data_IF_623121441473
#
_entry.id   IF_623121441473
#
_cell.length_a   1.000
_cell.length_b   1.000
_cell.length_c   1.000
_cell.angle_alpha   90.00
_cell.angle_beta   90.00
_cell.angle_gamma   90.00
#
_symmetry.space_group_name_H-M   'P 1'
#
loop_
_entity.id
_entity.type
_entity.pdbx_description
1 polymer ?
#
# COMPACT_ATOMS: atom_id res chain seq x y z
N UNK A 1 -23.76 -1.43 -5.77
CA UNK A 1 -22.94 -0.94 -4.63
C UNK A 1 -23.45 -2.16 -3.53
N UNK A 2 -22.14 -3.15 -3.28
CA UNK A 2 -21.65 -4.00 -2.47
C UNK A 2 -21.16 -3.27 -0.86
N UNK A 3 -21.90 -3.38 0.12
CA UNK A 3 -21.78 -2.11 0.84
C UNK A 3 -20.08 -3.10 1.79
N UNK A 4 -19.04 -2.25 1.91
CA UNK A 4 -17.81 -3.28 3.10
C UNK A 4 -18.58 -4.04 4.05
N UNK A 5 -17.94 -4.97 4.21
CA UNK A 5 -18.24 -6.25 5.15
C UNK A 5 -17.38 -5.40 7.16
N UNK A 6 -18.48 -5.33 7.90
CA UNK A 6 -18.56 -4.55 9.03
C UNK A 6 -16.88 -4.85 9.61
N UNK A 7 -16.16 -5.26 9.61
CA UNK A 7 -15.26 -5.25 10.46
C UNK A 7 -13.68 -5.38 10.13
N UNK A 8 -13.05 -4.27 8.73
CA UNK A 8 -12.13 -3.98 8.75
C UNK A 8 -12.04 -2.55 9.20
N UNK A 9 -12.02 -2.32 10.70
CA UNK A 9 -11.80 -0.81 11.03
C UNK A 9 -10.48 -0.06 10.54
N UNK A 10 -10.22 0.43 9.99
CA UNK A 10 -9.50 1.70 9.64
C UNK A 10 -8.99 2.86 10.78
N UNK A 11 -7.64 2.33 11.10
CA UNK A 11 -7.00 3.24 12.37
C UNK A 11 -7.63 5.12 11.92
N UNK A 12 -7.77 5.45 13.30
CA UNK A 12 -8.58 7.00 13.19
C UNK A 12 -6.84 7.83 12.72
N UNK A 13 -7.16 8.52 11.77
CA UNK A 13 -6.40 9.54 10.94
C UNK A 13 -6.01 8.95 9.77
N UNK A 14 -6.07 7.69 9.45
CA UNK A 14 -5.79 6.69 8.27
C UNK A 14 -7.04 6.74 7.16
N UNK A 15 -6.97 7.01 6.13
CA UNK A 15 -8.16 6.34 4.89
C UNK A 15 -7.93 5.50 4.22
N UNK A 16 -8.95 4.74 3.70
CA UNK A 16 -8.43 3.69 2.84
C UNK A 16 -9.14 3.76 1.66
N UNK A 17 -8.46 3.64 0.34
CA UNK A 17 -8.85 3.89 -0.95
C UNK A 17 -9.00 2.60 -1.86
N UNK A 18 -9.61 2.19 -2.20
CA UNK A 18 -9.61 0.51 -2.88
C UNK A 18 -9.67 0.96 -4.05
N UNK A 19 -8.93 0.11 -5.07
CA UNK A 19 -9.26 0.35 -6.59
C UNK A 19 -9.93 -0.61 -7.66
N UNK A 20 -10.75 -0.23 -7.95
CA UNK A 20 -11.57 -1.19 -8.76
C UNK A 20 -10.46 -1.98 -9.91
N UNK A 21 -9.58 -2.90 -9.10
CA UNK A 21 -8.92 -3.83 -9.83
C UNK A 21 -9.09 -5.06 -9.49
N UNK A 22 -9.83 -6.19 -9.31
CA UNK A 22 -10.48 -6.70 -8.57
C UNK A 22 -9.96 -8.14 -9.22
N UNK A 23 -9.17 -9.01 -8.60
CA UNK A 23 -8.65 -10.40 -9.08
C UNK A 23 -8.05 -11.82 -8.22
N UNK A 24 -7.64 -12.55 -8.68
CA UNK A 24 -6.92 -13.68 -7.36
C UNK A 24 -5.88 -13.21 -6.64
N UNK A 25 -4.97 -12.48 -7.55
CA UNK A 25 -3.98 -11.99 -6.35
C UNK A 25 -4.44 -10.42 -5.68
N UNK A 26 -5.10 -9.89 -6.26
CA UNK A 26 -5.86 -8.42 -5.81
C UNK A 26 -6.79 -8.23 -4.84
N UNK A 27 -7.45 -9.45 -4.46
CA UNK A 27 -8.68 -10.01 -3.77
C UNK A 27 -10.22 -8.87 -4.52
N UNK A 28 -10.45 -7.93 -3.56
CA UNK A 28 -11.77 -6.99 -4.26
C UNK A 28 -10.96 -5.89 -4.56
N UNK A 29 -9.62 -5.76 -4.83
CA UNK A 29 -8.85 -4.57 -5.08
C UNK A 29 -7.32 -4.40 -3.99
N UNK A 30 -6.45 -3.63 -4.89
CA UNK A 30 -5.50 -3.15 -3.67
C UNK A 30 -6.19 -1.86 -3.45
N UNK A 31 -5.29 -2.18 -1.65
CA UNK A 31 -5.60 -0.78 -0.50
C UNK A 31 -5.00 -0.03 -0.70
N UNK A 32 -4.73 1.01 -1.54
CA UNK A 32 -4.16 2.77 -1.08
C UNK A 32 -4.60 3.24 0.08
N UNK A 33 -3.54 3.71 0.99
CA UNK A 33 -3.48 4.00 2.49
C UNK A 33 -3.13 5.76 1.97
N UNK A 34 -4.02 6.79 2.75
CA UNK A 34 -3.66 7.95 3.06
C UNK A 34 -3.79 8.39 4.65
N UNK A 35 -2.53 8.85 5.21
CA UNK A 35 -2.17 9.12 6.35
C UNK A 35 -1.16 9.82 6.34
N UNK A 36 -1.48 11.33 7.33
CA UNK A 36 -0.36 12.31 7.67
C UNK A 36 0.13 13.01 6.48
N UNK A 37 -0.07 13.10 5.53
CA UNK A 37 -0.13 14.28 4.24
C UNK A 37 0.90 12.96 3.10
N UNK A 38 0.58 11.79 3.40
CA UNK A 38 1.19 10.57 2.83
C UNK A 38 0.54 9.74 2.12
N UNK A 39 1.03 9.30 0.57
CA UNK A 39 0.42 8.19 -0.13
C UNK A 39 1.12 6.60 0.62
N UNK A 40 0.31 5.39 1.11
CA UNK A 40 1.04 4.26 0.80
C UNK A 40 0.33 3.50 0.24
N UNK A 41 1.31 3.12 -0.98
CA UNK A 41 0.96 2.24 -2.46
C UNK A 41 -0.24 2.56 -2.95
N UNK A 42 0.39 3.81 -3.93
CA UNK A 42 -0.78 4.31 -4.70
C UNK A 42 -1.82 3.94 -5.73
N UNK A 43 -1.35 2.32 -5.60
CA UNK A 43 -2.41 1.34 -6.44
C UNK A 43 -1.84 1.39 -8.23
N UNK A 44 -2.77 0.82 -9.04
CA UNK A 44 -2.46 0.60 -10.13
C UNK A 44 -3.01 2.36 -11.11
N UNK A 45 -2.00 2.39 -12.22
CA UNK A 45 -2.59 3.59 -12.68
C UNK A 45 -3.83 3.76 -13.57
N UNK A 46 -4.90 3.55 -12.39
CA UNK A 46 -6.30 3.69 -12.99
C UNK A 46 -7.03 4.97 -12.88
N UNK A 47 -7.48 5.77 -13.37
CA UNK A 47 -7.69 7.10 -13.74
C UNK A 47 -8.65 7.65 -12.75
N UNK A 48 -9.43 6.73 -12.41
CA UNK A 48 -10.39 7.21 -11.40
C UNK A 48 -9.73 6.38 -10.02
N UNK A 49 -9.48 5.80 -9.71
CA UNK A 49 -8.86 5.35 -8.32
C UNK A 49 -7.72 6.51 -8.11
N UNK A 50 -6.89 6.88 -8.61
CA UNK A 50 -5.72 7.83 -8.64
C UNK A 50 -6.24 9.64 -8.26
N UNK A 51 -7.93 9.87 -9.33
CA UNK A 51 -8.30 10.76 -8.67
C UNK A 51 -9.23 10.81 -7.36
N UNK A 52 -9.67 9.29 -6.89
CA UNK A 52 -9.90 9.25 -5.43
C UNK A 52 -9.25 9.52 -5.12
N UNK A 53 -7.63 8.88 -4.91
CA UNK A 53 -6.59 9.04 -3.77
C UNK A 53 -6.09 10.40 -3.59
N UNK A 54 -5.93 11.15 -4.61
CA UNK A 54 -5.53 12.64 -4.86
C UNK A 54 -6.29 13.39 -3.92
N UNK A 55 -7.68 12.76 -4.63
CA UNK A 55 -9.17 13.80 -3.38
C UNK A 55 -9.00 13.67 -1.97
N UNK A 56 -8.87 12.13 -1.80
CA UNK A 56 -8.43 11.91 -0.30
C UNK A 56 -7.33 12.90 0.37
N UNK A 57 -6.28 12.68 -0.10
CA UNK A 57 -5.09 12.28 0.36
C UNK A 57 -4.95 14.51 0.14
N UNK A 58 -5.59 15.72 -0.66
CA UNK A 58 -5.42 16.81 -0.66
C UNK A 58 -3.78 17.21 -1.12
N UNK A 59 -3.32 17.87 -0.30
CA UNK A 59 -2.16 17.85 -0.63
C UNK A 59 -0.91 16.77 0.22
N UNK A 60 -0.31 16.21 -1.12
CA UNK A 60 0.83 15.33 -0.56
C UNK A 60 2.23 15.39 -0.50
N UNK A 61 2.99 15.46 0.04
CA UNK A 61 4.28 15.29 0.73
C UNK A 61 5.21 14.41 0.26
N UNK A 62 4.80 13.23 0.15
CA UNK A 62 5.54 11.98 -0.36
C UNK A 62 4.48 10.58 -0.57
N UNK A 63 5.10 9.83 -1.55
CA UNK A 63 4.84 8.67 -1.51
C UNK A 63 5.66 7.43 -1.01
N UNK A 64 5.43 6.07 -0.65
CA UNK A 64 6.33 5.29 0.19
C UNK A 64 5.75 4.13 -0.23
N UNK A 65 6.47 3.36 -1.05
CA UNK A 65 5.80 1.53 -1.23
C UNK A 65 5.92 0.50 -0.01
N UNK A 66 5.23 -0.54 -0.02
CA UNK A 66 5.55 -1.51 0.58
C UNK A 66 6.84 -2.39 -0.28
N UNK A 67 6.27 -2.40 -2.19
CA UNK A 67 7.07 -3.04 -2.47
C UNK A 67 6.85 -2.83 -4.27
N UNK A 68 7.14 -3.46 -5.04
CA UNK A 68 7.44 -2.51 -6.73
C UNK A 68 6.31 -3.21 -7.38
N UNK A 69 5.74 -4.09 -6.85
CA UNK A 69 4.61 -4.52 -7.85
C UNK A 69 3.96 -3.42 -8.18
N UNK A 70 3.00 -3.67 -9.83
CA UNK A 70 2.49 -2.72 -10.03
C UNK A 70 0.85 -2.18 -9.57
N UNK A 71 0.67 -3.41 -9.17
CA UNK A 71 -0.34 -2.63 -8.63
C UNK A 71 -0.68 -2.14 -7.31
N UNK A 72 0.46 -1.90 -6.58
CA UNK A 72 0.86 -0.99 -5.68
C UNK A 72 1.39 0.10 -6.28
N UNK A 73 2.62 -0.32 -7.24
CA UNK A 73 3.72 1.16 -7.58
C UNK A 73 3.19 2.32 -8.80
N UNK A 74 2.52 1.60 -9.80
CA UNK A 74 2.40 1.95 -10.92
C UNK A 74 1.56 3.85 -10.87
N UNK A 75 0.55 3.89 -10.31
CA UNK A 75 0.52 5.85 -10.01
C UNK A 75 1.17 6.41 -8.98
N UNK A 76 2.80 5.72 -8.60
CA UNK A 76 3.92 6.36 -8.15
C UNK A 76 3.70 8.15 -8.59
N UNK A 77 4.09 7.57 -9.59
CA UNK A 77 5.12 9.09 -10.66
C UNK A 77 3.76 9.90 -10.61
N UNK A 78 2.87 9.38 -10.83
CA UNK A 78 1.49 10.44 -11.07
C UNK A 78 1.31 11.02 -10.09
N UNK A 79 1.89 11.30 -8.94
CA UNK A 79 1.97 12.15 -7.63
C UNK A 79 2.70 13.61 -7.67
N UNK A 80 3.99 13.31 -8.59
CA UNK A 80 4.93 14.30 -8.66
C UNK A 80 5.34 15.05 -7.27
N UNK A 81 6.07 14.22 -6.44
CA UNK A 81 6.79 14.24 -5.57
C UNK A 81 7.30 13.34 -5.06
N UNK A 82 8.38 13.21 -3.68
CA UNK A 82 9.11 11.98 -3.81
C UNK A 82 8.72 11.12 -3.43
N UNK A 83 9.28 10.06 -4.04
CA UNK A 83 8.34 8.72 -3.70
C UNK A 83 9.72 7.85 -2.97
N UNK A 84 9.04 7.05 -2.38
CA UNK A 84 10.04 6.19 -0.54
C UNK A 84 9.94 4.86 -1.53
N UNK A 85 11.31 4.33 -1.45
CA UNK A 85 11.29 2.91 -1.36
C UNK A 85 11.88 2.69 0.02
N UNK A 86 11.68 2.47 0.99
CA UNK A 86 12.54 2.23 2.27
C UNK A 86 13.19 0.73 2.58
N UNK A 87 14.52 0.57 3.06
CA UNK A 87 15.13 -0.73 3.29
C UNK A 87 14.86 -1.26 4.97
N UNK A 88 15.29 -1.89 5.74
CA UNK A 88 15.18 -2.73 6.48
C UNK A 88 16.23 -1.29 7.45
N UNK A 89 14.92 -1.00 8.37
CA UNK A 89 14.96 0.32 9.49
C UNK A 89 15.33 1.67 8.69
N UNK A 90 14.81 1.88 7.51
CA UNK A 90 14.93 3.01 6.98
C UNK A 90 13.64 4.18 6.98
N UNK A 91 13.95 5.45 7.41
CA UNK A 91 12.75 6.29 7.46
C UNK A 91 12.41 6.82 6.13
N UNK A 92 11.17 6.42 6.04
CA UNK A 92 10.13 7.36 4.95
C UNK A 92 9.42 8.20 5.42
N UNK A 93 9.30 9.70 5.67
CA UNK A 93 8.25 10.64 6.49
C UNK A 93 7.63 9.96 8.18
N UNK A 94 6.43 9.66 7.95
CA UNK A 94 6.33 9.51 9.47
C UNK A 94 6.25 7.57 9.23
N UNK A 95 6.73 6.97 8.74
CA UNK A 95 7.28 5.27 8.63
C UNK A 95 8.46 4.98 9.00
N UNK A 96 8.50 3.82 10.01
CA UNK A 96 9.98 3.28 9.36
C UNK A 96 9.59 1.50 8.92
N UNK A 97 10.45 1.66 7.81
CA UNK A 97 10.63 0.13 7.30
C UNK A 97 11.04 -0.91 8.00
N UNK A 98 9.99 -1.92 8.07
CA UNK A 98 10.50 -3.41 8.36
C UNK A 98 10.70 -4.35 7.19
N UNK A 99 11.66 -4.91 7.00
CA UNK A 99 11.58 -5.76 5.73
C UNK A 99 11.67 -7.15 6.01
N UNK A 100 10.53 -7.38 4.98
CA UNK A 100 9.65 -8.33 5.28
C UNK A 100 9.88 -9.37 3.89
N UNK A 101 11.04 -9.98 3.54
CA UNK A 101 10.88 -10.90 2.19
C UNK A 101 9.97 -12.23 2.27
N UNK A 102 9.43 -12.43 1.22
CA UNK A 102 8.52 -13.76 1.25
C UNK A 102 7.78 -13.71 -0.09
N UNK A 103 6.64 -12.28 0.28
CA UNK A 103 5.95 -12.51 -1.16
C UNK A 103 7.13 -11.71 -2.08
N UNK A 104 7.50 -10.86 -2.26
CA UNK A 104 8.81 -10.41 -2.91
C UNK A 104 10.01 -9.80 -2.37
N UNK A 105 11.05 -10.28 -2.85
CA UNK A 105 12.34 -9.78 -2.38
C UNK A 105 12.30 -8.35 -1.77
N UNK A 106 11.98 -7.38 -1.86
CA UNK A 106 12.09 -5.98 -1.60
C UNK A 106 10.96 -5.89 -0.93
N UNK A 107 9.60 -6.59 -0.41
CA UNK A 107 8.73 -6.31 0.60
C UNK A 107 9.24 -6.29 1.71
N UNK A 108 7.94 -4.93 2.25
CA UNK A 108 8.51 -4.36 3.59
C UNK A 108 7.31 -4.09 4.28
N UNK A 109 7.10 -4.16 5.78
CA UNK A 109 6.27 -3.38 6.73
C UNK A 109 6.35 -1.73 6.71
N UNK A 110 5.41 -1.14 6.80
CA UNK A 110 5.82 0.09 7.54
C UNK A 110 4.59 0.56 8.49
N UNK A 111 5.37 0.80 9.33
CA UNK A 111 5.45 1.08 11.04
C UNK A 111 5.06 2.50 11.02
N UNK A 112 3.81 2.94 11.36
CA UNK A 112 3.73 4.25 11.79
C UNK A 112 2.76 4.41 13.58
N UNK A 113 4.17 4.25 14.76
CA UNK A 113 3.39 4.00 15.65
C UNK A 113 3.09 2.89 16.13
N UNK A 114 2.20 2.41 16.12
CA UNK A 114 0.73 1.28 16.41
C UNK A 114 0.41 0.97 15.18
N UNK A 115 0.58 1.49 14.40
CA UNK A 115 -0.14 1.48 13.06
C UNK A 115 1.10 0.49 11.86
N UNK A 116 0.44 -0.98 11.20
CA UNK A 116 1.27 -1.46 10.47
C UNK A 116 0.65 -1.40 9.11
N UNK A 117 1.47 -1.01 8.18
CA UNK A 117 0.85 -1.31 6.43
C UNK A 117 1.50 -2.67 6.24
N UNK A 118 1.31 -3.44 5.91
CA UNK A 118 1.61 -4.68 5.75
C UNK A 118 2.07 -5.45 4.23
N UNK A 119 1.47 -4.06 3.26
CA UNK A 119 1.24 -4.50 1.98
C UNK A 119 1.04 -6.09 1.85
N UNK A 120 1.95 -6.46 1.13
CA UNK A 120 1.38 -8.05 0.39
C UNK A 120 1.75 -9.03 1.62
N UNK A 121 2.82 -8.66 2.53
CA UNK A 121 3.33 -9.36 3.48
C UNK A 121 2.07 -10.14 4.30
N UNK A 122 0.43 -9.71 4.79
CA UNK A 122 -0.36 -9.74 5.57
C UNK A 122 -1.18 -9.51 4.71
N UNK A 123 -2.37 -10.10 4.58
CA UNK A 123 -3.44 -9.96 4.17
C UNK A 123 -4.91 -10.00 4.80
N UNK A 124 -6.46 -8.69 5.11
CA UNK A 124 -6.93 -8.97 5.63
C UNK A 124 -7.81 -10.51 5.93
N UNK A 125 -8.03 -10.94 4.13
CA UNK A 125 -8.51 -12.26 4.34
C UNK A 125 -7.66 -13.04 2.72
N UNK A 126 -8.09 -14.13 2.65
CA UNK A 126 -7.37 -15.01 2.09
C UNK A 126 -5.66 -15.37 2.16
N UNK A 127 -4.94 -15.57 1.62
CA UNK A 127 -4.24 -16.04 1.48
C UNK A 127 -2.93 -15.08 0.68
N UNK A 128 -1.33 -14.80 1.18
CA UNK A 128 -0.59 -14.61 0.45
C UNK A 128 0.17 -15.42 -0.68
N UNK A 129 0.85 -14.56 -1.64
CA UNK A 129 1.16 -15.36 -2.82
C UNK A 129 2.65 -15.07 -2.58
N UNK A 130 3.55 -16.59 -2.57
CA UNK A 130 4.96 -16.20 -2.50
C UNK A 130 5.08 -17.14 -3.98
N UNK A 131 5.77 -16.50 -4.12
CA UNK A 131 6.37 -17.16 -5.58
C UNK A 131 7.57 -18.29 -5.57
N UNK A 132 7.69 -19.26 -5.91
CA UNK A 132 9.01 -19.58 -6.06
C UNK A 132 10.16 -19.02 -6.81
N UNK A 133 11.01 -18.62 -5.99
CA UNK A 133 12.33 -18.44 -6.58
C UNK A 133 12.59 -16.70 -5.34
N UNK A 134 13.32 -15.87 -5.51
CA UNK A 134 13.34 -15.09 -4.47
C UNK A 134 12.81 -14.54 -3.63
N UNK A 135 12.94 -14.41 -2.42
CA UNK A 135 12.06 -14.10 -1.23
C UNK A 135 11.07 -15.56 -0.40
N UNK A 136 11.43 -16.28 -1.81
CA UNK A 136 10.85 -17.65 -0.64
C UNK A 136 11.91 -18.47 0.18
N UNK A 137 11.56 -18.27 1.26
CA UNK A 137 11.79 -19.03 2.84
C UNK A 137 11.73 -20.89 2.14
#
# INVERSE_FOLDING_TARGET
MRQEPAHMRVPAGVTRVRADNPSPLTLDGTNTYVVAGWVVDPGPLLEGHLAAVKKAAGEVEGVVLTHDHPDHAEAAEAFRVPVHRPGEGEEAGPFTALATPGHSADSVCLLMGLTCFTGDTVLGEGSVFIAPGEGSL
#
